data_IF_979538329737
#
_entry.id   IF_979538329737
#
_cell.length_a   1.000
_cell.length_b   1.000
_cell.length_c   1.000
_cell.angle_alpha   90.00
_cell.angle_beta   90.00
_cell.angle_gamma   90.00
#
_symmetry.space_group_name_H-M   'P 1'
#
loop_
_entity.id
_entity.type
_entity.pdbx_description
1 polymer ?
#
# COMPACT_ATOMS: atom_id res chain seq x y z
N UNK A 1 21.75 8.18 -22.71
CA UNK A 1 20.62 7.88 -21.34
C UNK A 1 19.22 8.41 -22.20
N UNK A 2 17.98 7.86 -22.05
CA UNK A 2 17.08 8.71 -23.01
C UNK A 2 15.91 8.99 -21.89
N UNK A 3 15.78 10.30 -22.22
CA UNK A 3 14.92 10.76 -21.20
C UNK A 3 13.39 10.46 -21.67
N UNK A 4 12.69 9.99 -20.62
CA UNK A 4 11.64 9.75 -20.65
C UNK A 4 10.21 10.67 -21.04
N UNK A 5 9.14 10.65 -21.73
CA UNK A 5 8.33 11.72 -21.78
C UNK A 5 7.79 12.38 -20.51
N UNK A 6 7.22 13.38 -21.03
CA UNK A 6 7.30 13.91 -19.25
C UNK A 6 5.99 13.17 -18.68
N UNK A 7 5.07 13.03 -19.25
CA UNK A 7 3.88 12.08 -19.33
C UNK A 7 4.16 10.80 -18.55
N UNK A 8 5.11 10.05 -18.83
CA UNK A 8 6.00 8.79 -17.96
C UNK A 8 5.98 9.12 -16.87
N UNK A 9 7.26 9.58 -16.90
CA UNK A 9 7.63 10.96 -15.61
C UNK A 9 6.96 11.20 -14.47
N UNK A 10 5.62 11.79 -15.13
CA UNK A 10 4.70 12.16 -14.52
C UNK A 10 3.65 10.76 -13.76
N UNK A 11 3.34 9.65 -14.04
CA UNK A 11 2.89 8.30 -13.89
C UNK A 11 3.52 7.94 -12.98
N UNK A 12 4.69 8.19 -12.75
CA UNK A 12 5.68 7.36 -12.31
C UNK A 12 6.14 7.98 -10.49
N UNK A 13 5.59 9.78 -10.92
CA UNK A 13 5.52 10.28 -9.37
C UNK A 13 4.58 9.88 -8.62
N UNK A 14 3.55 10.15 -9.71
CA UNK A 14 2.13 9.50 -9.36
C UNK A 14 2.30 8.51 -8.16
N UNK A 15 2.35 7.41 -8.97
CA UNK A 15 2.54 5.94 -8.42
C UNK A 15 3.82 5.87 -6.91
N UNK A 16 4.69 6.99 -7.10
CA UNK A 16 5.49 6.53 -6.38
C UNK A 16 5.04 7.72 -4.53
N UNK A 17 3.97 8.53 -5.21
CA UNK A 17 3.45 9.12 -4.12
C UNK A 17 2.49 8.45 -3.39
N UNK A 18 1.77 7.40 -4.62
CA UNK A 18 0.81 6.66 -3.51
C UNK A 18 1.28 5.53 -2.87
N UNK A 19 2.59 4.87 -3.41
CA UNK A 19 3.30 3.99 -2.37
C UNK A 19 3.85 4.09 -1.33
N UNK A 20 3.94 5.12 -1.08
CA UNK A 20 4.71 6.22 0.06
C UNK A 20 3.54 6.73 0.88
N UNK A 21 2.50 6.92 0.46
CA UNK A 21 1.54 6.76 1.08
C UNK A 21 1.28 5.93 1.44
N UNK A 22 0.56 4.64 1.21
CA UNK A 22 -0.02 3.42 1.44
C UNK A 22 1.37 3.00 2.67
N UNK A 23 2.46 2.98 2.73
CA UNK A 23 3.71 2.81 3.31
C UNK A 23 3.22 3.58 4.88
N UNK A 24 2.92 4.88 4.82
CA UNK A 24 2.67 5.70 6.07
C UNK A 24 1.58 4.92 6.77
N UNK A 25 0.54 4.58 5.85
CA UNK A 25 -0.53 3.94 6.56
C UNK A 25 -0.30 2.59 7.27
N UNK A 26 0.42 1.51 6.45
CA UNK A 26 0.69 0.23 7.22
C UNK A 26 1.94 0.64 8.14
N UNK A 27 2.92 1.69 8.52
CA UNK A 27 3.62 1.44 9.20
C UNK A 27 3.12 2.65 10.48
N UNK A 28 1.74 3.73 10.55
CA UNK A 28 0.65 3.88 10.98
C UNK A 28 -0.19 2.20 11.81
N UNK A 29 -0.80 1.53 11.04
CA UNK A 29 -1.23 0.01 11.72
C UNK A 29 0.28 -0.64 12.06
N UNK A 30 1.16 -0.88 12.35
CA UNK A 30 2.01 -1.71 12.52
C UNK A 30 2.50 -1.27 14.05
N UNK A 31 2.18 0.69 14.39
CA UNK A 31 2.62 0.68 15.53
C UNK A 31 2.01 0.73 16.82
N UNK A 32 0.67 0.04 16.32
CA UNK A 32 -0.67 -0.05 17.01
C UNK A 32 -0.67 -1.73 17.21
N UNK A 33 -0.43 -2.32 16.37
CA UNK A 33 -0.88 -3.77 16.75
C UNK A 33 0.23 -4.21 17.63
N UNK A 34 -0.64 -5.47 18.53
CA UNK A 34 0.58 -6.04 19.17
C UNK A 34 0.60 -7.21 18.89
N UNK A 35 -0.58 -8.22 18.53
CA UNK A 35 -0.59 -9.59 17.67
C UNK A 35 0.66 -9.61 16.44
N UNK A 36 0.86 -10.89 17.08
CA UNK A 36 2.30 -11.24 15.96
C UNK A 36 1.94 -11.54 14.93
N UNK A 37 1.20 -12.14 13.88
CA UNK A 37 0.68 -12.07 13.02
C UNK A 37 0.27 -11.28 12.36
N UNK A 38 -0.26 -10.95 12.80
CA UNK A 38 -1.11 -9.36 12.13
C UNK A 38 0.37 -8.51 12.30
N UNK A 39 0.93 -8.27 13.05
CA UNK A 39 2.57 -7.96 12.71
C UNK A 39 3.52 -7.84 11.53
N UNK A 40 3.40 -9.38 11.63
CA UNK A 40 3.98 -9.80 10.20
C UNK A 40 3.53 -9.93 9.29
N UNK A 41 2.04 -9.53 9.07
CA UNK A 41 1.77 -9.75 7.71
C UNK A 41 1.70 -8.36 7.47
N UNK A 42 1.46 -7.27 8.38
CA UNK A 42 1.70 -5.90 8.29
C UNK A 42 3.75 -5.64 7.68
N UNK A 43 4.45 -6.29 7.65
CA UNK A 43 5.68 -6.05 8.21
C UNK A 43 5.87 -6.46 6.84
N UNK A 44 5.35 -7.25 6.34
CA UNK A 44 5.14 -7.88 5.07
C UNK A 44 4.95 -7.19 3.59
N UNK A 45 3.47 -6.70 3.89
CA UNK A 45 2.86 -5.71 3.51
C UNK A 45 4.08 -3.96 2.96
N UNK A 46 4.44 -3.73 4.08
CA UNK A 46 5.37 -2.53 4.21
C UNK A 46 6.54 -2.93 3.06
N UNK A 47 7.12 -4.18 3.36
CA UNK A 47 8.24 -4.22 2.36
C UNK A 47 8.03 -4.49 0.98
N UNK A 48 7.13 -4.89 0.50
CA UNK A 48 6.60 -5.36 -0.82
C UNK A 48 6.22 -3.39 -1.42
N UNK A 49 5.68 -2.66 -0.52
CA UNK A 49 5.41 -1.39 -1.09
C UNK A 49 6.81 -0.69 -1.12
N UNK A 50 7.62 -0.96 -0.42
CA UNK A 50 9.36 -0.12 -0.55
C UNK A 50 9.76 -0.79 -1.32
N UNK A 51 9.72 -1.91 -2.05
CA UNK A 51 10.20 -2.80 -3.03
C UNK A 51 9.68 -1.93 -4.52
N UNK A 52 8.52 -1.87 -4.57
CA UNK A 52 7.40 -1.09 -5.43
C UNK A 52 8.12 0.41 -5.58
N UNK A 53 8.24 1.06 -4.33
CA UNK A 53 8.82 2.48 -4.14
C UNK A 53 10.28 2.43 -5.19
N UNK A 54 10.89 1.52 -4.55
CA UNK A 54 12.36 1.78 -4.92
C UNK A 54 12.32 1.08 -6.49
N UNK A 55 11.66 0.34 -6.83
CA UNK A 55 11.35 0.31 -8.39
C UNK A 55 11.07 1.41 -9.09
N UNK A 56 10.28 2.10 -8.83
CA UNK A 56 9.47 3.24 -9.75
C UNK A 56 10.46 4.46 -9.35
N UNK A 57 11.53 4.85 -8.33
CA UNK A 57 12.16 5.93 -8.28
C UNK A 57 13.50 5.36 -9.08
N UNK A 58 13.84 3.80 -9.21
CA UNK A 58 14.71 3.64 -10.24
C UNK A 58 14.42 3.88 -11.70
N UNK A 59 13.28 3.36 -12.00
CA UNK A 59 12.64 4.22 -13.42
C UNK A 59 12.65 5.55 -13.48
N UNK A 60 12.24 6.25 -12.77
CA UNK A 60 12.34 7.17 -12.80
C UNK A 60 13.35 8.05 -13.34
N UNK A 61 14.47 8.02 -11.91
CA UNK A 61 16.00 8.35 -12.43
C UNK A 61 16.60 8.31 -13.79
N UNK A 62 16.61 7.10 -13.94
CA UNK A 62 16.87 6.29 -15.34
C UNK A 62 16.26 7.20 -16.72
N UNK A 63 14.68 7.64 -16.14
CA UNK A 63 14.29 8.42 -17.29
C UNK A 63 14.45 9.99 -17.36
N UNK A 64 15.77 10.34 -16.53
CA UNK A 64 16.08 11.65 -16.37
C UNK A 64 15.14 12.72 -15.58
N UNK A 65 14.14 11.86 -14.81
CA UNK A 65 13.64 12.49 -13.58
C UNK A 65 14.37 12.91 -12.10
N UNK A 66 14.38 13.96 -11.57
CA UNK A 66 15.18 15.02 -10.76
C UNK A 66 14.55 14.57 -9.03
N UNK A 67 15.15 14.84 -8.30
CA UNK A 67 14.92 14.65 -7.18
C UNK A 67 15.54 16.20 -6.47
N UNK A 68 14.75 17.07 -5.38
CA UNK A 68 13.77 16.49 -4.56
C UNK A 68 12.39 16.63 -5.36
N UNK A 69 11.25 15.76 -4.97
CA UNK A 69 10.31 15.51 -5.94
C UNK A 69 9.09 17.42 -5.53
N UNK A 70 8.87 18.05 -6.42
CA UNK A 70 8.92 19.55 -5.91
C UNK A 70 7.31 19.70 -6.28
N UNK A 71 6.20 18.86 -6.30
CA UNK A 71 4.88 19.06 -6.67
C UNK A 71 4.26 17.78 -6.46
N UNK A 72 3.09 17.56 -5.72
CA UNK A 72 2.23 16.20 -5.42
C UNK A 72 0.86 16.91 -6.14
N UNK A 73 0.52 15.38 -6.50
CA UNK A 73 -0.65 15.47 -7.24
C UNK A 73 -1.67 15.59 -6.65
N UNK A 74 -2.51 16.41 -6.57
CA UNK A 74 -3.63 16.38 -6.07
C UNK A 74 -5.58 14.99 -6.43
N UNK A 75 -4.85 14.71 -7.61
CA UNK A 75 -5.68 13.38 -7.71
C UNK A 75 -5.44 12.10 -7.39
N UNK A 76 -4.62 12.16 -6.33
CA UNK A 76 -4.02 10.33 -5.67
C UNK A 76 -5.33 10.34 -4.41
N UNK A 77 -5.43 9.10 -4.41
CA UNK A 77 -6.54 9.36 -2.85
C UNK A 77 -6.37 9.74 -1.82
N UNK A 78 -7.30 10.33 -1.22
CA UNK A 78 -6.66 10.87 0.05
C UNK A 78 -6.40 9.79 1.50
N UNK A 79 -5.49 9.49 1.74
CA UNK A 79 -5.37 8.78 2.92
C UNK A 79 -4.98 9.43 4.49
N UNK A 80 -4.65 11.06 4.32
CA UNK A 80 -4.98 11.15 5.62
C UNK A 80 -5.72 11.17 6.93
N UNK A 81 -6.79 11.12 6.67
CA UNK A 81 -7.99 10.75 7.10
C UNK A 81 -7.71 9.49 7.70
N UNK A 82 -6.99 8.16 7.35
CA UNK A 82 -6.71 6.85 7.58
C UNK A 82 -5.60 7.21 8.63
N UNK A 83 -4.92 8.27 8.57
CA UNK A 83 -3.93 8.41 10.17
C UNK A 83 -4.34 8.89 11.03
N UNK A 84 -5.71 9.34 10.87
CA UNK A 84 -6.69 10.18 12.45
C UNK A 84 -7.62 8.84 12.89
N UNK A 85 -7.26 7.76 12.41
CA UNK A 85 -8.44 6.64 12.98
C UNK A 85 -7.82 5.97 14.28
N UNK A 86 -8.63 5.64 15.37
CA UNK A 86 -8.41 5.24 16.63
C UNK A 86 -8.26 3.86 16.49
N UNK A 87 -7.24 3.11 15.64
CA UNK A 87 -6.71 2.12 16.12
C UNK A 87 -6.87 0.74 16.79
N UNK A 88 -6.92 1.30 18.55
CA UNK A 88 -6.84 0.28 19.34
C UNK A 88 -8.40 0.12 19.62
N UNK A 89 -9.45 0.63 18.82
CA UNK A 89 -10.80 0.13 19.04
C UNK A 89 -11.09 -1.23 18.10
N UNK A 90 -10.23 -1.68 17.16
CA UNK A 90 -10.12 -2.29 15.86
C UNK A 90 -10.05 -3.66 16.08
N UNK A 91 -11.20 -4.23 15.80
CA UNK A 91 -10.55 -5.83 15.80
C UNK A 91 -8.89 -6.11 15.00
N UNK A 92 -9.10 -7.41 14.75
CA UNK A 92 -7.89 -8.18 13.61
C UNK A 92 -8.10 -7.83 12.77
N UNK A 93 -9.73 -8.28 12.66
CA UNK A 93 -10.44 -8.49 11.04
C UNK A 93 -11.02 -7.18 10.29
N UNK A 94 -11.33 -6.08 11.50
CA UNK A 94 -11.74 -4.67 11.01
C UNK A 94 -10.35 -4.20 10.82
N UNK A 95 -8.78 -4.44 11.52
CA UNK A 95 -7.78 -3.80 10.72
C UNK A 95 -7.20 -4.25 9.44
N UNK A 96 -7.40 -5.71 9.17
CA UNK A 96 -7.41 -6.39 7.99
C UNK A 96 -8.45 -5.71 6.89
N UNK A 97 -9.63 -5.67 6.81
CA UNK A 97 -10.65 -5.28 6.05
C UNK A 97 -10.14 -3.51 5.78
N UNK A 98 -9.35 -2.76 6.40
CA UNK A 98 -9.17 -1.99 6.57
C UNK A 98 -8.02 -1.42 5.22
N UNK A 99 -6.81 -2.50 5.86
CA UNK A 99 -5.94 -2.87 4.53
C UNK A 99 -6.12 -2.94 3.36
N UNK A 100 -7.47 -3.84 3.16
CA UNK A 100 -7.60 -4.42 1.88
C UNK A 100 -8.57 -3.55 1.25
N UNK A 101 -9.26 -2.36 2.14
CA UNK A 101 -9.88 -1.08 1.13
C UNK A 101 -8.83 -0.34 0.94
N UNK A 102 -7.69 0.01 1.62
CA UNK A 102 -6.44 0.85 1.30
C UNK A 102 -6.07 0.26 -0.15
N UNK A 103 -5.58 -0.97 -0.32
CA UNK A 103 -5.31 -1.70 -1.58
C UNK A 103 -6.15 -1.69 -2.84
N UNK A 104 -7.40 -2.18 -2.65
CA UNK A 104 -8.68 -1.71 -3.70
C UNK A 104 -8.93 -0.17 -3.97
N UNK A 105 -8.33 0.70 -2.70
CA UNK A 105 -8.24 2.36 -3.27
C UNK A 105 -6.81 2.37 -4.30
N UNK A 106 -5.79 1.51 -4.15
CA UNK A 106 -5.00 1.98 -4.97
C UNK A 106 -5.15 1.02 -6.14
N UNK A 107 -5.53 0.03 -6.32
CA UNK A 107 -5.81 -0.67 -7.45
C UNK A 107 -6.98 -0.20 -7.96
N UNK A 108 -7.50 0.35 -7.68
CA UNK A 108 -8.78 1.00 -8.39
C UNK A 108 -8.23 2.62 -9.36
N UNK A 109 -7.38 3.58 -8.38
CA UNK A 109 -6.84 4.44 -8.79
C UNK A 109 -5.83 3.87 -10.17
N UNK A 110 -4.91 2.90 -9.85
CA UNK A 110 -4.26 2.44 -11.39
C UNK A 110 -4.86 1.51 -12.40
N UNK A 111 -5.97 1.33 -12.12
CA UNK A 111 -6.91 0.70 -13.13
C UNK A 111 -7.65 1.73 -14.03
N UNK A 112 -7.97 3.15 -13.45
CA UNK A 112 -8.79 4.14 -14.31
C UNK A 112 -7.24 5.03 -14.36
N UNK A 113 -6.44 5.36 -13.76
CA UNK A 113 -5.30 5.34 -14.88
C UNK A 113 -4.50 5.20 -16.32
N UNK A 114 -4.54 3.66 -16.17
CA UNK A 114 -4.63 2.88 -17.33
C UNK A 114 -5.14 2.79 -18.18
N UNK A 115 -6.92 3.37 -17.96
CA UNK A 115 -7.65 3.67 -19.08
C UNK A 115 -7.44 4.70 -19.43
N UNK A 116 -7.09 5.95 -19.16
CA UNK A 116 -6.52 7.11 -19.29
C UNK A 116 -5.51 7.35 -20.09
N UNK A 117 -4.42 6.57 -19.89
CA UNK A 117 -3.33 6.63 -20.58
C UNK A 117 -3.49 6.21 -22.22
N UNK A 118 -2.65 7.08 -22.81
CA UNK A 118 -2.48 7.01 -24.22
C UNK A 118 -1.26 6.16 -24.68
N UNK A 119 0.12 6.64 -23.79
CA UNK A 119 1.47 6.29 -23.76
C UNK A 119 1.21 4.68 -23.48
N UNK A 120 2.08 3.90 -23.88
CA UNK A 120 2.02 2.77 -23.68
C UNK A 120 2.80 1.77 -22.42
N UNK A 121 4.25 3.07 -21.93
CA UNK A 121 4.79 3.01 -21.18
C UNK A 121 4.07 3.19 -19.44
N UNK A 122 3.37 4.31 -19.90
CA UNK A 122 2.03 4.82 -18.68
C UNK A 122 1.25 3.57 -18.52
N UNK A 123 0.56 3.02 -19.49
CA UNK A 123 0.19 1.80 -19.25
C UNK A 123 0.39 0.74 -18.59
N UNK A 124 1.76 0.05 -19.25
CA UNK A 124 2.52 -0.55 -18.61
C UNK A 124 2.65 -0.73 -17.17
N UNK A 125 3.18 0.92 -16.54
CA UNK A 125 3.23 1.21 -15.14
C UNK A 125 2.11 1.09 -14.50
N UNK A 126 0.73 1.33 -14.88
CA UNK A 126 -0.40 1.48 -13.96
C UNK A 126 -0.90 -0.13 -14.11
N UNK A 127 -0.75 -1.00 -15.18
CA UNK A 127 -1.05 -2.31 -15.02
C UNK A 127 -0.32 -3.33 -14.46
N UNK A 128 1.01 -2.81 -14.12
CA UNK A 128 1.76 -3.53 -13.28
C UNK A 128 1.53 -3.59 -11.78
N UNK A 129 1.40 -1.96 -11.56
CA UNK A 129 0.84 -1.94 -10.06
C UNK A 129 -0.42 -2.28 -9.57
N UNK A 130 -1.42 -2.63 -10.78
CA UNK A 130 -2.63 -2.54 -10.31
C UNK A 130 -3.11 -4.05 -10.24
N UNK A 131 -1.77 -4.92 -11.05
CA UNK A 131 -1.77 -6.26 -10.38
C UNK A 131 -1.00 -6.72 -9.33
N UNK A 132 -0.33 -5.94 -8.77
CA UNK A 132 0.61 -6.09 -7.23
C UNK A 132 -0.71 -5.53 -6.18
N UNK A 133 -1.55 -4.91 -6.65
CA UNK A 133 -2.39 -4.28 -5.52
C UNK A 133 -3.49 -5.66 -5.54
N UNK A 134 -4.12 -6.33 -6.55
CA UNK A 134 -4.57 -7.08 -6.66
C UNK A 134 -4.06 -8.64 -6.15
N UNK A 135 -3.01 -8.86 -6.05
CA UNK A 135 -2.38 -9.93 -5.16
C UNK A 135 -2.22 -9.51 -3.96
N UNK A 136 -1.94 -8.26 -3.08
CA UNK A 136 -2.11 -7.90 -1.45
C UNK A 136 -3.26 -8.20 -1.23
N UNK A 137 -4.63 -7.97 -2.30
CA UNK A 137 -5.89 -7.95 -1.72
C UNK A 137 -6.12 -9.32 -1.87
N UNK A 138 -5.33 -10.20 -2.38
CA UNK A 138 -5.58 -11.84 -2.17
C UNK A 138 -4.85 -12.21 -0.72
N UNK A 139 -4.28 -11.88 -1.07
CA UNK A 139 -3.40 -12.55 0.64
C UNK A 139 -4.29 -11.80 1.24
N UNK A 140 -4.78 -10.54 1.51
CA UNK A 140 -5.20 -9.84 2.70
C UNK A 140 -6.54 -10.75 3.14
N UNK A 141 -7.17 -11.12 2.09
CA UNK A 141 -8.78 -11.96 2.21
C UNK A 141 -8.72 -13.24 2.59
N UNK A 142 -7.37 -13.64 2.24
CA UNK A 142 -6.91 -15.50 3.07
C UNK A 142 -6.46 -15.12 4.57
N UNK A 143 -6.02 -14.17 4.67
CA UNK A 143 -5.67 -13.61 6.00
C UNK A 143 -6.84 -13.48 7.12
N UNK A 144 -8.05 -12.25 6.12
CA UNK A 144 -9.07 -12.28 6.58
C UNK A 144 -10.11 -13.38 7.41
N UNK A 145 -9.80 -14.53 6.11
CA UNK A 145 -10.99 -15.87 6.10
C UNK A 145 -9.97 -16.89 7.36
N UNK A 146 -8.76 -16.80 7.69
CA UNK A 146 -8.24 -17.84 8.46
C UNK A 146 -8.36 -16.84 10.06
N UNK A 147 -8.43 -15.69 10.17
CA UNK A 147 -9.31 -15.07 11.27
C UNK A 147 -11.00 -15.20 11.65
N UNK A 148 -11.38 -15.26 10.73
CA UNK A 148 -12.85 -15.53 11.06
C UNK A 148 -13.75 -16.26 12.35
N UNK A 149 -12.78 -17.18 12.56
CA UNK A 149 -13.37 -17.97 13.92
C UNK A 149 -12.15 -16.70 15.37
N UNK A 150 -11.88 -15.45 15.26
CA UNK A 150 -11.71 -14.80 16.37
C UNK A 150 -12.00 -13.50 16.10
N UNK A 151 -13.41 -13.61 16.20
CA UNK A 151 -14.41 -12.65 15.79
C UNK A 151 -14.47 -11.31 17.30
N UNK A 152 -14.09 -11.38 17.78
CA UNK A 152 -14.46 -10.25 19.22
C UNK A 152 -13.44 -9.54 19.53
N UNK A 153 -12.41 -10.29 19.31
CA UNK A 153 -10.94 -9.14 20.51
C UNK A 153 -10.60 -8.08 19.76
N UNK A 154 -10.78 -7.07 20.85
CA UNK A 154 -10.21 -6.23 20.29
C UNK A 154 -8.65 -5.87 20.35
N UNK A 155 -8.09 -5.05 19.68
CA UNK A 155 -6.95 -5.00 19.64
C UNK A 155 -5.81 -4.61 20.80
N UNK A 156 -7.17 -3.87 21.28
CA UNK A 156 -6.42 -3.41 22.88
C UNK A 156 -6.30 -3.98 23.63
N UNK A 157 -7.26 -5.42 23.51
CA UNK A 157 -7.23 -6.78 24.43
C UNK A 157 -6.35 -7.64 24.45
N UNK A 158 -5.96 -7.85 23.29
CA UNK A 158 -4.50 -9.09 23.13
C UNK A 158 -3.30 -8.51 23.62
N UNK A 159 -2.81 -9.47 24.83
CA UNK A 159 -1.70 -9.24 25.42
C UNK A 159 -0.56 -9.86 24.09
N UNK A 160 0.45 -9.41 24.73
CA UNK A 160 1.66 -9.48 23.76
C UNK A 160 1.82 -11.01 23.86
N UNK A 161 1.43 -11.60 22.49
CA UNK A 161 1.91 -12.72 22.46
C UNK A 161 3.83 -12.93 23.38
N UNK A 162 3.66 -13.70 24.16
CA UNK A 162 5.29 -13.85 24.30
C UNK A 162 5.62 -14.79 23.76
N UNK A 163 6.84 -14.76 23.00
CA UNK A 163 7.67 -15.42 22.07
C UNK A 163 8.07 -16.73 22.64
N UNK A 164 7.01 -17.83 21.99
CA UNK A 164 7.65 -18.91 22.83
C UNK A 164 6.60 -19.94 22.84
N UNK A 165 6.30 -21.32 22.01
CA UNK A 165 6.21 -22.44 22.32
C UNK A 165 5.85 -23.16 20.98
N UNK A 166 6.51 -23.61 20.22
CA UNK A 166 6.34 -25.28 19.76
C UNK A 166 7.73 -25.17 19.11
#
# INVERSE_FOLDING_TARGET
MTVLPNEVLHALKMAMQNESDTIRVYQHMFKKVKNSKTRQMLRHLINEEHFHEQRIKEKYREGGGQFPLNEWDSELPNREQLLDIELENLTVLELINLAMQVEKVSRDFYKVQYKRAADVEVKLIFDWLARQEEDHIKSLQQEYESHQNYHEVRLSDLDEEVPGEV
#
